data_IF_257816547010
#
_entry.id   IF_257816547010
#
_cell.length_a   1.000
_cell.length_b   1.000
_cell.length_c   1.000
_cell.angle_alpha   90.00
_cell.angle_beta   90.00
_cell.angle_gamma   90.00
#
_symmetry.space_group_name_H-M   'P 1'
#
loop_
_entity.id
_entity.type
_entity.pdbx_description
1 polymer ?
#
# COMPACT_ATOMS: atom_id res chain seq x y z
N UNK A 1 -52.89 -12.95 1.41
CA UNK A 1 -52.68 -12.30 2.24
C UNK A 1 -51.85 -12.31 3.10
N UNK A 2 -51.71 -14.03 3.48
CA UNK A 2 -50.98 -14.06 4.81
C UNK A 2 -49.63 -14.77 4.47
N UNK A 3 -49.20 -15.12 3.43
CA UNK A 3 -48.31 -15.31 3.04
C UNK A 3 -47.13 -14.97 2.60
N UNK A 4 -46.83 -13.59 2.53
CA UNK A 4 -46.01 -12.95 2.20
C UNK A 4 -45.09 -12.48 3.57
N UNK A 5 -45.45 -12.31 4.34
CA UNK A 5 -44.73 -11.50 5.53
C UNK A 5 -43.37 -12.56 6.14
N UNK A 6 -43.81 -13.85 5.86
CA UNK A 6 -42.22 -15.06 6.04
C UNK A 6 -41.27 -14.22 5.09
N UNK A 7 -41.74 -14.48 4.34
CA UNK A 7 -40.72 -14.36 2.77
C UNK A 7 -40.13 -12.95 2.92
N UNK A 8 -40.54 -11.73 3.52
CA UNK A 8 -40.36 -10.78 3.81
C UNK A 8 -38.97 -10.29 4.98
N UNK A 9 -39.34 -11.20 5.76
CA UNK A 9 -38.66 -11.19 7.08
C UNK A 9 -37.07 -11.95 6.65
N UNK A 10 -37.41 -13.11 5.96
CA UNK A 10 -36.50 -14.21 5.27
C UNK A 10 -34.99 -13.26 4.93
N UNK A 11 -36.06 -12.29 3.63
CA UNK A 11 -34.58 -11.31 3.01
C UNK A 11 -34.31 -10.54 3.45
N UNK A 12 -35.15 -9.73 4.42
CA UNK A 12 -34.25 -8.98 5.63
C UNK A 12 -32.96 -9.34 6.19
N UNK A 13 -33.35 -10.29 6.47
CA UNK A 13 -32.42 -11.29 7.43
C UNK A 13 -30.82 -11.49 6.44
N UNK A 14 -31.39 -11.91 5.34
CA UNK A 14 -29.77 -12.45 4.36
C UNK A 14 -28.55 -11.10 4.45
N UNK A 15 -29.53 -9.71 4.25
CA UNK A 15 -28.89 -8.61 3.93
C UNK A 15 -27.93 -8.22 4.87
N UNK A 16 -28.77 -8.35 6.43
CA UNK A 16 -27.95 -7.84 7.29
C UNK A 16 -26.57 -8.77 7.80
N UNK A 17 -26.75 -10.48 7.59
CA UNK A 17 -26.00 -10.95 7.73
C UNK A 17 -24.74 -10.45 6.80
N UNK A 18 -25.01 -10.40 5.21
CA UNK A 18 -23.66 -9.31 4.05
C UNK A 18 -22.97 -8.97 5.33
N UNK A 19 -24.02 -7.76 5.22
CA UNK A 19 -23.01 -6.56 5.89
C UNK A 19 -22.27 -6.23 7.30
N UNK A 20 -22.35 -7.15 7.71
CA UNK A 20 -21.78 -7.28 9.48
C UNK A 20 -20.70 -8.10 9.17
N UNK A 21 -20.38 -9.30 8.18
CA UNK A 21 -19.25 -9.59 7.55
C UNK A 21 -17.90 -9.01 6.74
N UNK A 22 -18.80 -7.89 6.04
CA UNK A 22 -18.31 -6.86 5.32
C UNK A 22 -17.25 -5.87 6.51
N UNK A 23 -17.85 -5.80 6.98
CA UNK A 23 -17.20 -4.69 8.43
C UNK A 23 -16.32 -5.23 9.39
N UNK A 24 -16.84 -6.36 9.46
CA UNK A 24 -15.80 -7.55 10.23
C UNK A 24 -14.44 -7.63 9.38
N UNK A 25 -14.72 -7.60 8.66
CA UNK A 25 -13.49 -7.30 7.21
C UNK A 25 -12.34 -6.32 7.42
N UNK A 26 -13.38 -5.37 7.24
CA UNK A 26 -13.08 -3.71 7.21
C UNK A 26 -12.17 -3.44 8.49
N UNK A 27 -13.17 -4.07 9.57
CA UNK A 27 -12.32 -3.59 10.88
C UNK A 27 -10.57 -4.34 10.86
N UNK A 28 -10.47 -5.99 10.39
CA UNK A 28 -9.33 -7.06 10.48
C UNK A 28 -8.18 -5.76 9.38
N UNK A 29 -8.91 -5.73 8.41
CA UNK A 29 -7.79 -4.87 7.38
C UNK A 29 -7.26 -3.44 8.54
N UNK A 30 -8.24 -3.01 8.78
CA UNK A 30 -7.86 -1.58 9.64
C UNK A 30 -6.79 -2.05 10.80
N UNK A 31 -7.28 -2.77 11.12
CA UNK A 31 -6.42 -3.39 12.90
C UNK A 31 -5.10 -3.47 12.13
N UNK A 32 -4.87 -4.57 10.94
CA UNK A 32 -3.61 -4.95 10.79
C UNK A 32 -2.58 -3.90 10.09
N UNK A 33 -2.92 -2.76 9.71
CA UNK A 33 -2.29 -1.38 9.15
C UNK A 33 -1.76 -0.73 10.31
N UNK A 34 -2.97 -0.44 11.46
CA UNK A 34 -2.17 0.07 12.78
C UNK A 34 -1.46 -0.83 13.66
N UNK A 35 -1.24 -1.89 13.55
CA UNK A 35 -0.13 -2.98 13.74
C UNK A 35 1.30 -2.98 13.37
N UNK A 36 1.28 -2.71 11.81
CA UNK A 36 2.22 -2.01 10.91
C UNK A 36 2.61 -1.00 11.08
N UNK A 37 2.12 -0.10 11.50
CA UNK A 37 1.82 1.40 11.75
C UNK A 37 3.23 2.15 11.56
N UNK A 38 4.07 1.58 12.67
CA UNK A 38 6.07 1.94 13.07
C UNK A 38 6.64 1.47 11.56
N UNK A 39 6.05 0.54 11.15
CA UNK A 39 7.48 -0.21 10.14
C UNK A 39 6.64 0.63 8.69
N UNK A 40 5.55 1.04 8.63
CA UNK A 40 5.29 1.56 7.54
C UNK A 40 6.19 2.94 7.68
N UNK A 41 5.96 3.77 8.49
CA UNK A 41 6.31 5.24 8.88
C UNK A 41 7.69 4.63 8.51
N UNK A 42 8.57 4.03 9.04
CA UNK A 42 9.56 3.80 9.15
C UNK A 42 10.50 3.79 7.63
N UNK A 43 9.81 3.02 6.75
CA UNK A 43 9.73 2.38 5.17
C UNK A 43 9.66 3.75 4.43
N UNK A 44 8.51 4.82 5.01
CA UNK A 44 7.70 6.09 4.33
C UNK A 44 9.45 6.94 4.22
N UNK A 45 9.62 7.41 5.94
CA UNK A 45 10.61 8.40 6.22
C UNK A 45 11.96 8.06 5.50
N UNK A 46 12.28 6.44 5.22
CA UNK A 46 13.60 5.89 4.47
C UNK A 46 13.78 6.57 3.11
N UNK A 47 12.39 6.49 2.87
CA UNK A 47 12.06 6.91 1.56
C UNK A 47 12.54 8.53 1.25
N UNK A 48 11.50 8.62 1.91
CA UNK A 48 11.56 10.40 2.41
C UNK A 48 12.91 11.35 2.48
N UNK A 49 13.55 10.12 2.74
CA UNK A 49 14.80 10.90 3.21
C UNK A 49 16.01 10.56 2.12
N UNK A 50 16.09 9.09 0.84
CA UNK A 50 16.54 8.95 -0.10
C UNK A 50 16.06 9.90 -1.16
N UNK A 51 15.41 10.55 -1.26
CA UNK A 51 14.97 11.30 -2.18
C UNK A 51 15.60 11.15 -3.57
N UNK A 52 15.28 9.70 -4.05
CA UNK A 52 15.95 9.01 -5.64
C UNK A 52 14.49 9.62 -6.09
N UNK A 53 15.20 10.34 -7.87
CA UNK A 53 14.45 10.36 -8.83
C UNK A 53 14.48 9.07 -9.41
N UNK A 54 13.18 9.43 -10.53
CA UNK A 54 12.55 8.21 -11.48
C UNK A 54 13.64 7.61 -12.44
N UNK A 55 13.83 6.26 -12.30
CA UNK A 55 15.05 5.48 -12.38
C UNK A 55 16.38 5.07 -11.93
N UNK A 56 16.12 6.04 -10.78
CA UNK A 56 17.56 5.92 -9.80
C UNK A 56 16.81 5.67 -8.53
N UNK A 57 15.78 5.10 -8.00
CA UNK A 57 15.10 4.50 -7.23
C UNK A 57 15.80 3.57 -6.22
N UNK A 58 16.81 3.20 -6.14
CA UNK A 58 18.01 2.01 -6.02
C UNK A 58 17.30 1.74 -4.33
N UNK A 59 17.49 2.59 -3.44
CA UNK A 59 17.34 2.27 -2.03
C UNK A 59 15.77 2.24 -1.58
N UNK A 60 15.21 3.11 -2.86
CA UNK A 60 13.90 3.22 -2.36
C UNK A 60 12.96 2.13 -2.54
N UNK A 61 13.46 1.58 -4.02
CA UNK A 61 13.15 -0.29 -4.40
C UNK A 61 13.45 -0.96 -3.24
N UNK A 62 14.59 -1.18 -2.72
CA UNK A 62 15.11 -2.14 -2.01
C UNK A 62 14.35 -2.04 -0.51
N UNK A 63 13.90 -1.02 -0.15
CA UNK A 63 12.89 -0.65 0.95
C UNK A 63 11.74 -1.34 1.04
N UNK A 64 11.31 -1.39 -0.16
CA UNK A 64 9.81 -2.11 -0.62
C UNK A 64 9.74 -3.09 -0.98
N UNK A 65 11.01 -3.91 -1.83
CA UNK A 65 11.32 -5.19 -2.18
C UNK A 65 11.71 -6.09 -0.51
N UNK A 66 12.09 -5.48 0.22
CA UNK A 66 12.80 -6.04 1.40
C UNK A 66 11.15 -6.26 2.51
N UNK A 67 10.75 -5.36 2.28
CA UNK A 67 9.28 -5.38 3.55
C UNK A 67 8.51 -6.30 2.59
N UNK A 68 8.06 -6.39 0.95
CA UNK A 68 7.23 -7.60 0.45
C UNK A 68 8.00 -8.94 0.79
N UNK A 69 9.36 -9.40 0.34
CA UNK A 69 9.91 -10.39 1.06
C UNK A 69 9.42 -10.97 2.63
N UNK A 70 9.82 -10.66 3.37
CA UNK A 70 9.80 -10.44 4.52
C UNK A 70 7.93 -10.36 5.25
N UNK A 71 6.93 -10.52 4.28
CA UNK A 71 5.22 -10.29 4.24
C UNK A 71 5.29 -11.53 3.49
N UNK A 72 6.15 -12.20 2.99
CA UNK A 72 5.90 -13.51 1.82
C UNK A 72 5.04 -13.20 0.61
N UNK A 73 5.43 -12.14 -0.55
CA UNK A 73 5.41 -11.88 -1.62
C UNK A 73 6.34 -12.77 -2.55
N UNK A 74 5.79 -13.12 -3.72
CA UNK A 74 7.35 -13.62 -4.67
C UNK A 74 7.66 -12.23 -5.37
N UNK A 75 8.92 -11.97 -5.45
CA UNK A 75 9.24 -10.54 -5.84
C UNK A 75 10.31 -10.37 -7.09
N UNK A 76 9.35 -10.25 -7.97
CA UNK A 76 10.38 -9.69 -9.50
C UNK A 76 10.82 -8.88 -9.58
N UNK A 77 11.35 -8.00 -9.91
CA UNK A 77 12.33 -7.06 -10.29
C UNK A 77 13.28 -6.94 -11.54
N UNK A 78 13.72 -5.77 -12.02
CA UNK A 78 14.01 -5.17 -13.50
C UNK A 78 13.19 -5.88 -14.43
N UNK A 79 11.83 -5.34 -13.87
CA UNK A 79 11.16 -5.65 -14.94
C UNK A 79 11.42 -4.30 -16.46
N UNK A 80 11.42 -5.26 -17.68
CA UNK A 80 11.12 -4.45 -18.92
C UNK A 80 12.55 -3.53 -18.73
N UNK A 81 13.63 -4.27 -18.78
CA UNK A 81 14.91 -3.37 -18.09
C UNK A 81 15.10 -2.21 -16.96
N UNK A 82 13.67 -1.87 -16.44
CA UNK A 82 13.96 -1.04 -15.72
C UNK A 82 14.59 -1.62 -13.86
N UNK A 83 15.64 -1.30 -14.01
CA UNK A 83 16.23 -1.60 -12.62
C UNK A 83 15.74 -1.74 -11.15
N UNK A 84 14.61 -0.40 -11.17
CA UNK A 84 14.08 0.37 -9.80
C UNK A 84 12.55 -0.23 -9.61
N UNK A 85 12.39 -0.96 -11.12
CA UNK A 85 10.94 -1.39 -11.10
C UNK A 85 10.82 -2.89 -11.06
N UNK A 86 9.15 -3.13 -9.95
CA UNK A 86 9.62 -4.52 -9.60
C UNK A 86 8.13 -4.84 -9.50
N UNK A 87 7.55 -6.25 -9.31
CA UNK A 87 6.51 -7.14 -9.06
C UNK A 87 6.65 -7.76 -7.76
N UNK A 88 5.78 -7.30 -7.19
CA UNK A 88 5.51 -8.39 -5.82
C UNK A 88 4.54 -8.82 -6.03
N UNK A 89 4.09 -10.31 -6.16
CA UNK A 89 2.61 -11.25 -6.50
C UNK A 89 2.75 -12.36 -5.33
N UNK A 90 1.81 -12.66 -4.56
CA UNK A 90 0.98 -13.16 -3.79
C UNK A 90 -0.41 -14.13 -4.18
N UNK A 91 -0.28 -15.61 -3.91
CA UNK A 91 -1.98 -16.30 -4.10
C UNK A 91 -1.25 -16.90 -5.37
N UNK A 92 -2.96 -17.41 -6.02
CA UNK A 92 -2.74 -17.65 -7.22
C UNK A 92 -4.52 -18.01 -8.26
N UNK A 93 -4.45 -17.73 -9.30
CA UNK A 93 -5.76 -18.03 -9.61
C UNK A 93 -6.71 -16.70 -10.43
N UNK A 94 -7.95 -16.34 -9.85
CA UNK A 94 -8.65 -15.30 -10.50
C UNK A 94 -9.34 -14.61 -9.78
N UNK A 95 -9.85 -13.96 -9.67
CA UNK A 95 -9.41 -12.42 -10.43
C UNK A 95 -8.22 -11.84 -10.03
N UNK A 96 -7.24 -11.71 -10.78
CA UNK A 96 -5.98 -10.92 -10.50
C UNK A 96 -6.34 -9.82 -9.74
N UNK A 97 -6.08 -8.77 -8.61
CA UNK A 97 -6.51 -7.45 -8.01
C UNK A 97 -4.57 -7.10 -8.13
N UNK A 98 -4.74 -6.08 -9.33
CA UNK A 98 -3.79 -4.98 -9.26
C UNK A 98 -3.69 -3.85 -8.11
N UNK A 99 -2.34 -3.68 -7.69
CA UNK A 99 -2.07 -2.48 -6.83
C UNK A 99 -1.05 -1.65 -6.76
N UNK A 100 -1.08 -0.42 -7.69
CA UNK A 100 -0.17 0.27 -7.85
C UNK A 100 0.24 1.07 -6.93
N UNK A 101 2.01 1.47 -6.93
CA UNK A 101 2.30 1.93 -6.38
C UNK A 101 3.62 3.27 -6.82
N UNK A 102 4.24 3.96 -6.06
CA UNK A 102 5.06 5.04 -6.95
C UNK A 102 5.92 5.34 -5.47
N UNK A 103 7.09 5.88 -6.19
CA UNK A 103 8.09 5.86 -4.62
C UNK A 103 9.28 7.03 -5.22
N UNK A 104 9.72 7.60 -6.61
CA UNK A 104 10.37 8.34 -6.93
C UNK A 104 10.17 9.43 -6.20
N UNK A 105 11.17 10.38 -6.53
CA UNK A 105 11.42 12.26 -5.88
C UNK A 105 11.40 13.07 -7.29
N UNK A 106 10.86 14.03 -7.26
CA UNK A 106 10.95 15.22 -8.09
C UNK A 106 11.87 16.00 -8.09
N UNK A 107 12.70 16.13 -9.08
CA UNK A 107 14.04 16.93 -8.78
C UNK A 107 13.50 18.77 -8.41
N UNK A 108 14.40 18.58 -7.41
CA UNK A 108 14.75 20.85 -7.11
C UNK A 108 13.35 20.60 -6.50
N UNK A 109 12.95 20.10 -5.39
CA UNK A 109 11.53 19.77 -4.51
C UNK A 109 12.69 19.04 -3.07
N UNK A 110 13.44 19.25 -2.87
CA UNK A 110 13.94 19.48 -1.78
C UNK A 110 13.29 20.37 -0.55
N UNK A 111 12.90 19.88 0.46
CA UNK A 111 12.45 20.36 1.14
C UNK A 111 12.38 20.20 2.84
N UNK A 112 12.44 20.23 3.80
CA UNK A 112 12.27 20.34 5.15
C UNK A 112 11.01 19.92 5.52
N UNK A 113 10.92 19.76 6.92
CA UNK A 113 9.24 19.72 7.34
C UNK A 113 8.50 21.21 8.04
N UNK A 114 9.31 22.22 7.24
CA UNK A 114 8.89 23.69 7.87
C UNK A 114 7.95 24.11 6.52
N UNK A 115 6.71 25.14 7.03
CA UNK A 115 5.54 25.11 5.72
C UNK A 115 5.77 26.64 4.95
N UNK A 116 7.43 26.71 4.87
CA UNK A 116 7.62 27.59 4.12
C UNK A 116 9.01 27.25 3.49
N UNK A 117 9.82 27.38 1.94
CA UNK A 117 10.45 26.87 1.48
C UNK A 117 11.83 27.29 2.15
N UNK A 118 12.87 25.92 2.24
CA UNK A 118 13.51 25.29 3.62
C UNK A 118 14.36 24.18 2.99
N UNK A 119 15.12 24.12 1.71
CA UNK A 119 15.71 23.39 1.30
C UNK A 119 16.28 22.63 1.98
N UNK A 120 16.37 20.91 2.41
CA UNK A 120 17.29 20.38 2.86
C UNK A 120 18.28 19.72 2.34
N UNK A 121 18.68 20.16 0.72
CA UNK A 121 19.56 19.94 -0.30
C UNK A 121 19.19 21.27 -1.16
N UNK A 122 20.14 22.01 -1.48
CA UNK A 122 20.07 22.85 -2.32
C UNK A 122 19.94 22.72 -3.46
N UNK A 123 18.83 22.53 -4.55
CA UNK A 123 18.72 22.15 -5.77
C UNK A 123 18.44 20.58 -5.70
N UNK A 124 18.47 19.82 -4.47
CA UNK A 124 18.43 18.87 -4.63
C UNK A 124 16.90 18.24 -4.96
N UNK A 125 16.72 16.63 -4.78
CA UNK A 125 14.78 16.36 -5.30
C UNK A 125 14.41 16.06 -3.91
N UNK A 126 13.24 16.00 -3.99
CA UNK A 126 12.04 15.80 -2.70
C UNK A 126 10.79 15.38 -3.02
N UNK A 127 9.99 14.83 -2.34
CA UNK A 127 8.80 14.14 -2.31
C UNK A 127 7.72 15.69 -2.39
N UNK A 128 7.83 16.34 -3.09
CA UNK A 128 6.83 16.78 -3.32
C UNK A 128 5.34 16.55 -4.15
N UNK A 129 5.13 15.33 -4.19
CA UNK A 129 3.87 14.87 -4.78
C UNK A 129 3.56 13.45 -3.50
N UNK A 130 4.22 13.13 -2.70
CA UNK A 130 4.03 12.59 -1.63
C UNK A 130 4.10 10.63 -2.03
N UNK A 131 5.24 10.60 -2.93
CA UNK A 131 4.99 9.40 -3.46
C UNK A 131 5.99 8.26 -2.69
N UNK A 132 7.20 8.74 -1.38
CA UNK A 132 7.38 8.16 -0.23
C UNK A 132 6.06 7.28 0.55
N UNK A 133 5.12 8.40 0.46
CA UNK A 133 3.90 7.86 0.95
C UNK A 133 2.78 7.02 0.08
N UNK A 134 2.74 6.97 -1.17
CA UNK A 134 1.82 6.18 -2.14
C UNK A 134 2.33 4.86 -2.28
N UNK A 135 3.84 5.01 -2.58
CA UNK A 135 4.55 3.17 -2.42
C UNK A 135 4.24 2.65 -1.09
N UNK A 136 4.66 3.28 -0.20
CA UNK A 136 4.54 2.99 1.21
C UNK A 136 3.19 2.45 1.43
N UNK A 137 2.05 3.53 1.29
CA UNK A 137 0.40 2.89 1.69
C UNK A 137 0.19 1.94 0.91
N UNK A 138 0.69 1.37 -0.85
CA UNK A 138 0.20 0.86 -1.56
C UNK A 138 0.95 -1.02 -1.54
N UNK A 139 1.89 -0.66 -1.02
CA UNK A 139 2.40 -1.84 -0.04
C UNK A 139 1.79 -2.42 1.38
N UNK A 140 1.53 -1.28 2.06
CA UNK A 140 1.01 -1.88 3.54
C UNK A 140 -0.52 -2.81 2.94
N UNK A 141 -1.31 -2.07 2.36
CA UNK A 141 -2.65 -2.42 1.81
C UNK A 141 -2.98 -3.64 1.19
N UNK A 142 -1.34 -3.85 0.53
CA UNK A 142 -1.34 -5.43 -0.35
C UNK A 142 -0.90 -6.81 1.12
N UNK A 143 -0.24 -5.90 2.25
CA UNK A 143 0.06 -7.00 3.04
C UNK A 143 -1.15 -7.17 3.80
N UNK A 144 -1.80 -6.10 3.93
CA UNK A 144 -3.29 -6.28 4.61
C UNK A 144 -4.16 -7.30 4.30
N UNK A 145 -4.44 -6.94 2.86
CA UNK A 145 -5.31 -8.10 2.05
C UNK A 145 -4.79 -9.37 2.07
N UNK A 146 -3.86 -9.47 1.86
CA UNK A 146 -2.74 -10.76 2.01
C UNK A 146 -3.28 -11.75 3.02
N UNK A 147 -2.91 -11.08 4.31
CA UNK A 147 -3.49 -11.12 5.75
C UNK A 147 -4.93 -11.94 5.57
N UNK A 148 -5.78 -11.01 4.64
CA UNK A 148 -7.11 -11.59 4.55
C UNK A 148 -7.22 -13.00 3.80
N UNK A 149 -6.40 -13.25 3.17
CA UNK A 149 -6.87 -14.28 1.74
C UNK A 149 -6.18 -15.36 3.00
N UNK A 150 -5.09 -15.51 3.30
CA UNK A 150 -4.54 -16.46 4.32
C UNK A 150 -5.71 -17.25 5.60
N UNK A 151 -6.49 -16.38 5.87
CA UNK A 151 -7.60 -16.70 7.11
C UNK A 151 -8.85 -17.68 6.21
#
# INVERSE_FOLDING_TARGET
MKNFLPILILMLSFGSINAQSVNKLKKELLNSIEQKADELITMSDNIWHAAEVAFREEKSAQYLMEYAKQNGFDVDSDLAGMPTAFTATFGEGSPVIGIIGEFDALPGLSQTTVPYKNELTEGGAGHGCGHNLFGTASLGAAVAIKELIEK
#
